data_IF_038341837241
#
_entry.id   IF_038341837241
#
_cell.length_a   1.000
_cell.length_b   1.000
_cell.length_c   1.000
_cell.angle_alpha   90.00
_cell.angle_beta   90.00
_cell.angle_gamma   90.00
#
_symmetry.space_group_name_H-M   'P 1'
#
loop_
_entity.id
_entity.type
_entity.pdbx_description
1 polymer ?
#
# COMPACT_ATOMS: atom_id res chain seq x y z
N UNK A 1 -16.80 -0.57 4.05
CA UNK A 1 -15.22 -1.47 4.53
C UNK A 1 -14.26 0.36 3.80
N UNK A 2 -13.38 0.53 5.22
CA UNK A 2 -12.74 1.59 5.33
C UNK A 2 -11.30 0.95 4.86
N UNK A 3 -10.72 1.79 3.95
CA UNK A 3 -9.19 1.27 3.03
C UNK A 3 -8.45 2.57 3.70
N UNK A 4 -7.35 2.16 4.49
CA UNK A 4 -6.26 3.50 4.89
C UNK A 4 -5.02 2.74 3.97
N UNK A 5 -4.15 3.83 3.11
CA UNK A 5 -3.06 3.41 2.60
C UNK A 5 -1.95 4.72 3.08
N UNK A 6 -0.76 3.44 3.54
CA UNK A 6 0.56 4.24 4.21
C UNK A 6 1.25 3.78 2.69
N UNK A 7 2.39 5.23 2.87
CA UNK A 7 2.90 6.05 2.01
C UNK A 7 4.19 6.66 2.91
N UNK A 8 4.78 6.21 2.49
CA UNK A 8 6.60 6.92 3.14
C UNK A 8 6.66 8.31 2.28
N UNK A 9 7.14 9.27 2.87
CA UNK A 9 8.03 10.16 2.58
C UNK A 9 9.41 10.35 2.79
N UNK A 10 10.02 10.75 1.72
CA UNK A 10 11.47 10.74 2.00
C UNK A 10 11.60 11.78 2.46
N UNK A 11 13.17 12.32 2.94
CA UNK A 11 13.75 12.84 3.79
C UNK A 11 13.85 14.50 2.99
N UNK A 12 13.81 14.04 1.41
CA UNK A 12 13.93 15.21 0.62
C UNK A 12 12.81 15.77 0.16
N UNK A 13 11.52 15.17 0.76
CA UNK A 13 9.98 15.51 0.56
C UNK A 13 9.55 14.55 -0.55
N UNK A 14 9.97 14.17 -1.34
CA UNK A 14 9.85 13.13 -2.47
C UNK A 14 9.24 11.84 -1.71
N UNK A 15 7.78 11.19 -2.83
CA UNK A 15 7.33 10.62 -2.36
C UNK A 15 8.30 9.06 -2.37
N UNK A 16 7.97 8.47 -1.37
CA UNK A 16 8.87 6.73 -1.53
C UNK A 16 8.60 6.28 -3.63
N UNK A 17 9.11 5.45 -4.53
CA UNK A 17 8.78 5.01 -5.87
C UNK A 17 8.07 3.88 -5.71
N UNK A 18 7.74 2.64 -4.56
CA UNK A 18 7.02 2.14 -4.15
C UNK A 18 5.51 2.65 -4.01
N UNK A 19 5.77 3.42 -3.72
CA UNK A 19 4.25 4.24 -3.45
C UNK A 19 3.76 5.07 -4.38
N UNK A 20 4.69 5.62 -4.94
CA UNK A 20 3.84 6.25 -6.41
C UNK A 20 4.17 4.95 -7.65
N UNK A 21 4.58 3.88 -7.87
CA UNK A 21 4.03 2.82 -8.33
C UNK A 21 2.60 2.07 -7.99
N UNK A 22 2.38 1.73 -6.58
CA UNK A 22 1.46 1.22 -6.33
C UNK A 22 0.15 2.47 -6.61
N UNK A 23 0.07 3.74 -6.60
CA UNK A 23 -1.14 4.82 -6.55
C UNK A 23 -1.17 4.80 -8.07
N UNK A 24 -0.44 4.67 -9.05
CA UNK A 24 0.09 4.63 -10.37
C UNK A 24 -1.17 2.99 -10.35
N UNK A 25 -0.76 2.17 -9.99
CA UNK A 25 -1.71 0.99 -10.71
C UNK A 25 -3.04 1.07 -10.09
N UNK A 26 -3.19 1.62 -9.16
CA UNK A 26 -4.92 1.62 -8.48
C UNK A 26 -5.61 2.72 -9.33
N UNK A 27 -4.87 4.19 -9.84
CA UNK A 27 -5.38 4.81 -10.91
C UNK A 27 -5.86 4.54 -12.12
N UNK A 28 -4.86 3.55 -12.64
CA UNK A 28 -4.68 3.20 -13.79
C UNK A 28 -5.90 2.03 -13.76
N UNK A 29 -6.54 1.88 -13.03
CA UNK A 29 -7.80 1.19 -12.67
C UNK A 29 -9.19 1.67 -12.01
N UNK A 30 -8.68 2.53 -11.94
CA UNK A 30 -9.61 3.66 -11.62
C UNK A 30 -10.18 3.53 -10.15
N UNK A 31 -9.64 3.01 -9.51
CA UNK A 31 -9.49 2.45 -8.00
C UNK A 31 -8.95 3.44 -6.94
N UNK A 32 -8.44 4.39 -7.66
CA UNK A 32 -8.03 5.51 -6.85
C UNK A 32 -9.11 6.32 -5.56
N UNK A 33 -10.34 6.32 -6.23
CA UNK A 33 -11.52 6.33 -5.15
C UNK A 33 -11.74 5.43 -4.03
N UNK A 34 -11.11 4.47 -4.22
CA UNK A 34 -11.05 3.44 -3.18
C UNK A 34 -10.42 3.62 -2.00
N UNK A 35 -9.54 4.38 -2.23
CA UNK A 35 -8.83 4.81 -0.50
C UNK A 35 -9.34 5.63 0.11
N UNK A 36 -10.16 5.17 1.38
CA UNK A 36 -10.51 6.57 1.70
C UNK A 36 -9.47 7.48 2.44
N UNK A 37 -8.04 7.19 3.24
CA UNK A 37 -7.78 7.46 3.96
C UNK A 37 -6.11 7.48 3.62
N UNK A 38 -5.13 8.54 3.08
CA UNK A 38 -3.89 8.53 3.37
C UNK A 38 -3.21 8.61 4.06
N UNK A 39 -2.39 8.09 4.64
CA UNK A 39 -1.38 8.30 5.89
C UNK A 39 -0.29 8.46 5.82
N UNK A 40 0.68 9.34 6.41
CA UNK A 40 2.07 9.41 5.45
C UNK A 40 2.83 9.20 6.54
N UNK A 41 4.10 8.14 6.83
CA UNK A 41 5.23 7.87 6.97
C UNK A 41 6.47 9.09 6.81
N UNK A 42 6.90 9.91 7.54
CA UNK A 42 7.68 10.80 7.71
C UNK A 42 9.49 9.89 7.55
N UNK A 43 10.29 9.67 6.85
CA UNK A 43 11.57 9.27 7.02
C UNK A 43 12.26 10.04 7.73
N UNK A 44 12.81 9.49 8.71
CA UNK A 44 13.45 10.17 10.06
C UNK A 44 12.21 10.51 11.16
N UNK A 45 10.86 10.20 11.19
CA UNK A 45 10.64 10.77 11.89
C UNK A 45 9.18 9.90 12.52
N UNK A 46 9.56 8.96 13.82
CA UNK A 46 9.44 7.86 14.15
C UNK A 46 7.55 8.59 15.31
N UNK A 47 7.26 9.58 14.93
CA UNK A 47 6.18 10.38 15.66
C UNK A 47 5.14 10.48 14.60
N UNK A 48 5.84 10.57 13.42
CA UNK A 48 4.82 10.43 12.34
C UNK A 48 3.61 9.35 12.22
N UNK A 49 2.40 9.89 11.42
CA UNK A 49 1.03 8.63 11.28
C UNK A 49 1.27 7.39 10.94
N UNK A 50 2.12 7.66 9.75
CA UNK A 50 2.42 6.30 9.08
C UNK A 50 3.11 5.30 9.83
N UNK A 51 4.19 6.01 10.60
CA UNK A 51 5.64 5.42 11.41
C UNK A 51 4.89 4.60 12.17
N UNK A 52 3.73 5.36 13.24
CA UNK A 52 3.49 4.97 14.45
C UNK A 52 2.10 3.86 13.87
N UNK A 53 1.33 4.00 12.63
CA UNK A 53 0.48 3.07 12.00
C UNK A 53 1.65 1.18 11.55
N UNK A 54 2.84 1.98 11.32
CA UNK A 54 3.92 0.73 10.60
C UNK A 54 4.14 0.14 11.81
N UNK A 55 4.33 0.79 13.14
CA UNK A 55 5.21 0.12 14.28
C UNK A 55 4.15 -0.38 15.03
N UNK A 56 2.63 -0.39 14.90
CA UNK A 56 1.71 -0.98 15.34
C UNK A 56 1.68 -2.55 14.68
N UNK A 57 1.19 -2.77 13.09
CA UNK A 57 1.55 -3.92 12.74
C UNK A 57 2.25 -4.86 12.43
N UNK A 58 3.62 -4.01 12.78
CA UNK A 58 5.28 -4.98 12.50
C UNK A 58 5.47 -4.68 11.36
N UNK A 59 5.48 -3.77 10.47
CA UNK A 59 5.33 -3.48 9.18
C UNK A 59 6.92 -2.40 8.47
N UNK A 60 7.74 -2.73 7.80
CA UNK A 60 9.14 -1.96 7.54
C UNK A 60 9.21 -1.08 6.50
N UNK A 61 7.93 -1.41 5.94
CA UNK A 61 7.79 -1.34 4.01
C UNK A 61 6.78 -0.58 4.08
N UNK A 62 6.56 0.17 2.83
CA UNK A 62 6.03 1.15 2.05
C UNK A 62 5.67 1.02 0.76
N UNK A 63 4.57 1.01 0.36
CA UNK A 63 3.37 1.26 0.45
C UNK A 63 2.63 -0.13 1.59
N UNK A 64 1.67 0.52 2.26
CA UNK A 64 0.50 -0.73 2.92
C UNK A 64 -0.28 -0.26 3.24
N UNK A 65 -1.72 -1.09 3.48
CA UNK A 65 -3.03 -1.00 3.50
C UNK A 65 -3.46 -1.69 4.67
N UNK A 66 -4.43 -0.69 5.00
CA UNK A 66 -4.83 -1.34 6.23
C UNK A 66 -6.57 -1.50 5.66
N UNK A 67 -7.27 -2.38 6.11
CA UNK A 67 -8.43 -2.68 5.62
C UNK A 67 -9.66 -2.93 6.65
N UNK A 68 -10.24 -2.23 7.37
CA UNK A 68 -11.31 -2.43 8.06
C UNK A 68 -12.73 -2.19 7.36
N UNK A 69 -13.26 -3.30 8.33
CA UNK A 69 -14.64 -3.75 7.47
C UNK A 69 -15.35 -3.96 9.14
N UNK A 70 -16.53 -5.15 8.66
CA UNK A 70 -17.36 -5.51 10.17
C UNK A 70 -16.48 -6.55 10.62
N UNK A 71 -16.31 -6.87 10.28
CA UNK A 71 -15.57 -8.54 10.97
C UNK A 71 -13.76 -7.93 11.55
N UNK A 72 -13.52 -6.97 11.28
CA UNK A 72 -12.48 -6.54 11.53
C UNK A 72 -11.05 -5.74 11.14
N UNK A 73 -9.70 -5.87 11.55
CA UNK A 73 -9.22 -5.26 10.47
C UNK A 73 -7.77 -6.13 10.22
N UNK A 74 -7.45 -6.17 8.59
CA UNK A 74 -6.63 -7.18 7.53
C UNK A 74 -5.77 -5.56 7.54
N UNK A 75 -4.17 -6.32 7.11
CA UNK A 75 -3.22 -5.72 6.37
C UNK A 75 -2.77 -6.13 5.80
N UNK A 76 -2.03 -5.41 4.54
CA UNK A 76 -1.99 -5.97 2.83
C UNK A 76 -0.57 -5.27 2.63
N UNK A 77 0.79 -5.85 2.26
CA UNK A 77 1.71 -5.27 1.97
C UNK A 77 1.91 -5.33 0.11
N UNK A 78 0.91 -5.70 -0.39
CA UNK A 78 0.43 -6.08 -1.86
C UNK A 78 -0.30 -5.06 -2.45
N UNK A 79 -0.24 -4.32 -3.14
CA UNK A 79 -1.38 -3.70 -4.01
C UNK A 79 -2.19 -4.42 -4.90
N UNK A 80 -1.43 -5.57 -5.49
CA UNK A 80 -2.60 -6.30 -6.41
C UNK A 80 -3.41 -7.36 -5.74
N UNK A 81 -2.78 -7.93 -4.25
CA UNK A 81 -3.42 -8.40 -3.53
C UNK A 81 -4.51 -7.98 -2.63
N UNK A 82 -4.26 -6.47 -2.69
CA UNK A 82 -5.47 -5.78 -2.12
C UNK A 82 -6.76 -5.70 -3.32
N UNK A 83 -6.25 -5.71 -4.78
CA UNK A 83 -7.14 -5.20 -5.72
C UNK A 83 -8.00 -6.11 -5.59
N UNK A 84 -6.78 -7.60 -5.78
CA UNK A 84 -7.69 -8.97 -6.36
C UNK A 84 -8.56 -9.98 -4.96
N UNK A 85 -7.80 -9.13 -3.49
CA UNK A 85 -9.18 -9.41 -2.68
C UNK A 85 -10.41 -8.90 -1.82
N UNK A 86 -9.82 -7.68 -1.98
CA UNK A 86 -10.96 -6.79 -1.62
C UNK A 86 -11.05 -5.60 -2.60
N UNK A 87 -10.61 -5.79 -3.80
CA UNK A 87 -11.42 -4.48 -4.67
C UNK A 87 -11.76 -5.53 -5.70
N UNK A 88 -11.80 -6.81 -5.83
CA UNK A 88 -12.60 -7.37 -6.97
C UNK A 88 -11.88 -7.36 -8.16
N UNK A 89 -10.76 -6.93 -8.15
CA UNK A 89 -9.80 -6.72 -9.69
C UNK A 89 -9.45 -7.91 -9.97
N UNK A 90 -9.17 -8.68 -11.66
CA UNK A 90 -8.42 -9.32 -11.91
C UNK A 90 -7.34 -8.60 -12.15
N UNK A 91 -6.00 -9.68 -11.94
CA UNK A 91 -4.47 -9.20 -12.37
C UNK A 91 -4.06 -10.46 -13.05
N UNK A 92 -3.60 -9.91 -14.09
CA UNK A 92 -3.00 -11.34 -15.24
C UNK A 92 -1.42 -11.43 -14.83
N UNK A 93 -1.09 -12.16 -15.24
CA UNK A 93 0.56 -12.43 -14.86
C UNK A 93 1.75 -11.79 -15.32
N UNK A 94 1.40 -10.51 -16.38
CA UNK A 94 1.82 -10.02 -16.85
C UNK A 94 1.87 -8.71 -15.88
N UNK A 95 0.67 -8.17 -15.31
CA UNK A 95 0.68 -7.01 -14.27
C UNK A 95 0.92 -7.00 -13.48
N UNK A 96 1.25 -8.19 -12.60
CA UNK A 96 2.12 -9.37 -11.21
C UNK A 96 3.79 -8.45 -11.73
N UNK A 97 3.88 -9.52 -12.60
CA UNK A 97 5.19 -9.16 -12.93
C UNK A 97 6.18 -7.57 -13.10
N UNK A 98 4.99 -6.93 -13.61
CA UNK A 98 5.20 -5.42 -14.07
C UNK A 98 5.15 -4.57 -12.10
N UNK A 99 4.57 -4.90 -11.78
CA UNK A 99 3.76 -4.07 -10.50
C UNK A 99 4.61 -4.42 -9.29
N UNK A 100 5.08 -5.83 -9.69
CA UNK A 100 6.01 -6.69 -7.58
C UNK A 100 7.20 -6.32 -8.06
N UNK A 101 7.73 -5.61 -7.09
CA UNK A 101 9.16 -5.43 -6.42
C UNK A 101 10.08 -6.36 -7.19
N UNK A 102 11.39 -6.49 -7.69
CA UNK A 102 12.14 -7.55 -7.28
C UNK A 102 12.50 -8.44 -6.30
N UNK A 103 11.69 -8.19 -5.18
CA UNK A 103 12.13 -8.49 -3.66
C UNK A 103 11.01 -9.31 -3.47
N UNK A 104 9.46 -9.10 -4.02
CA UNK A 104 8.85 -9.44 -4.05
C UNK A 104 8.12 -11.00 -4.75
N UNK A 105 8.97 -10.32 -6.15
CA UNK A 105 9.03 -11.80 -7.14
C UNK A 105 9.64 -12.81 -6.41
N UNK A 106 10.59 -13.13 -5.13
CA UNK A 106 10.97 -14.09 -4.46
C UNK A 106 9.80 -15.39 -3.63
N UNK A 107 8.82 -14.53 -3.64
CA UNK A 107 7.96 -15.06 -2.98
C UNK A 107 6.62 -16.00 -3.93
N UNK A 108 6.98 -16.16 -4.88
CA UNK A 108 6.25 -17.03 -5.89
C UNK A 108 6.58 -18.64 -6.02
#
# INVERSE_FOLDING_TARGET
MHITMVKKRLADGGECRKCQDASAVLQSRGLGDRIDEVVWAQEGDAASPGTVLAARWGIEQAPFFVVRDGQGESVYTSVLQLMRERLQQQVTTQEQAAAIDPDDVGGI
#
